data_IF_424201312060
#
_entry.id   IF_424201312060
#
_cell.length_a   1.000
_cell.length_b   1.000
_cell.length_c   1.000
_cell.angle_alpha   90.00
_cell.angle_beta   90.00
_cell.angle_gamma   90.00
#
_symmetry.space_group_name_H-M   'P 1'
#
loop_
_entity.id
_entity.type
_entity.pdbx_description
1 polymer ?
#
# COMPACT_ATOMS: atom_id res chain seq x y z
N UNK A 1 -66.11 -13.60 -3.90
CA UNK A 1 -65.95 -12.48 -4.31
C UNK A 1 -64.36 -11.65 -4.74
N UNK A 2 -63.89 -12.50 -5.88
CA UNK A 2 -63.75 -11.10 -6.82
C UNK A 2 -63.21 -10.26 -7.28
N UNK A 3 -61.41 -10.38 -7.52
CA UNK A 3 -60.55 -9.39 -7.84
C UNK A 3 -61.06 -8.58 -9.40
N UNK A 4 -60.73 -7.28 -9.31
CA UNK A 4 -60.50 -6.93 -10.76
C UNK A 4 -59.19 -6.39 -10.15
N UNK A 5 -58.40 -6.55 -11.84
CA UNK A 5 -57.28 -5.90 -12.39
C UNK A 5 -57.81 -4.43 -13.03
N UNK A 6 -56.89 -3.46 -12.70
CA UNK A 6 -57.12 -2.01 -13.34
C UNK A 6 -55.66 -2.06 -14.24
N UNK A 7 -55.83 -2.21 -15.25
CA UNK A 7 -54.35 -1.79 -16.59
C UNK A 7 -53.45 -0.25 -16.15
N UNK A 8 -52.28 -0.13 -16.06
CA UNK A 8 -51.83 1.21 -16.14
C UNK A 8 -51.12 1.14 -17.64
N UNK A 9 -51.94 2.29 -17.96
CA UNK A 9 -52.10 3.37 -19.43
C UNK A 9 -51.25 4.03 -19.16
N UNK A 10 -49.73 4.02 -20.54
CA UNK A 10 -48.88 4.98 -20.64
C UNK A 10 -49.45 5.91 -21.56
N UNK A 11 -48.43 7.07 -21.07
CA UNK A 11 -48.65 8.54 -22.30
C UNK A 11 -47.47 8.66 -22.37
N UNK A 12 -47.54 8.70 -23.44
CA UNK A 12 -46.08 9.45 -24.45
C UNK A 12 -46.20 10.67 -24.62
N UNK A 13 -45.41 11.53 -23.94
CA UNK A 13 -44.88 12.92 -24.05
C UNK A 13 -43.90 13.46 -25.09
N UNK A 14 -44.19 13.51 -26.30
CA UNK A 14 -42.88 14.00 -27.27
C UNK A 14 -41.77 14.70 -26.98
N UNK A 15 -40.63 14.53 -27.33
CA UNK A 15 -39.53 15.70 -26.62
C UNK A 15 -38.68 14.80 -28.62
N UNK A 16 -38.53 16.03 -29.57
CA UNK A 16 -37.83 16.46 -30.52
C UNK A 16 -36.59 15.77 -30.83
N UNK A 17 -35.95 15.33 -31.44
CA UNK A 17 -34.51 14.90 -31.31
C UNK A 17 -33.72 16.40 -31.73
N UNK A 18 -32.41 16.58 -31.53
CA UNK A 18 -31.66 17.76 -31.35
C UNK A 18 -30.14 16.56 -32.42
N UNK A 19 -30.60 17.25 -34.02
CA UNK A 19 -29.28 16.48 -34.45
C UNK A 19 -28.20 17.10 -34.28
N UNK A 20 -27.25 16.86 -33.15
CA UNK A 20 -25.63 17.07 -33.32
C UNK A 20 -24.60 16.40 -34.82
N UNK A 21 -24.60 16.89 -35.56
CA UNK A 21 -23.94 17.03 -36.80
C UNK A 21 -22.45 16.60 -36.02
N UNK A 22 -21.20 15.54 -35.99
CA UNK A 22 -20.16 14.89 -36.00
C UNK A 22 -19.24 15.98 -36.25
N UNK A 23 -18.22 16.75 -35.89
CA UNK A 23 -17.55 17.35 -36.35
C UNK A 23 -16.36 16.53 -36.38
N UNK A 24 -16.15 16.36 -37.61
CA UNK A 24 -14.86 15.59 -38.38
C UNK A 24 -13.42 16.22 -38.12
N UNK A 25 -12.79 15.98 -37.24
CA UNK A 25 -11.44 16.32 -37.04
C UNK A 25 -10.17 15.65 -37.85
N UNK A 26 -10.66 16.47 -39.29
CA UNK A 26 -9.45 16.19 -40.62
C UNK A 26 -7.89 16.18 -39.78
N UNK A 27 -7.46 15.15 -39.90
CA UNK A 27 -6.11 14.61 -39.72
C UNK A 27 -5.10 15.38 -40.82
N UNK A 28 -4.32 16.33 -40.00
CA UNK A 28 -3.11 16.46 -40.78
C UNK A 28 -2.28 15.81 -41.86
N UNK A 29 -1.69 15.94 -42.89
CA UNK A 29 -1.14 14.81 -43.65
C UNK A 29 0.08 14.67 -43.11
N UNK A 30 1.04 13.55 -43.62
CA UNK A 30 1.95 13.43 -43.11
C UNK A 30 3.43 14.36 -43.95
N UNK A 31 4.26 15.00 -43.40
CA UNK A 31 4.93 15.42 -43.62
C UNK A 31 6.02 14.65 -45.21
N UNK A 32 6.00 14.75 -46.56
CA UNK A 32 7.07 14.07 -47.36
C UNK A 32 8.55 14.19 -46.85
N UNK A 33 8.60 12.60 -47.04
CA UNK A 33 10.28 12.28 -46.68
C UNK A 33 10.96 12.76 -48.11
N UNK A 34 11.60 13.40 -47.91
CA UNK A 34 13.01 14.05 -48.97
C UNK A 34 13.82 12.21 -48.80
N UNK A 35 14.24 11.56 -50.53
CA UNK A 35 14.66 10.76 -50.33
C UNK A 35 16.12 11.03 -50.55
N UNK A 36 16.40 10.52 -49.37
CA UNK A 36 18.51 10.10 -49.64
C UNK A 36 18.57 9.22 -50.16
N UNK A 37 18.89 9.57 -51.71
CA UNK A 37 19.07 8.13 -52.34
C UNK A 37 21.03 7.93 -52.07
N UNK A 38 21.25 7.21 -50.97
CA UNK A 38 22.62 6.68 -50.77
C UNK A 38 22.10 4.86 -50.38
N UNK A 39 22.62 4.06 -51.42
CA UNK A 39 23.38 2.89 -51.24
C UNK A 39 23.02 1.89 -52.43
N UNK A 40 24.00 1.43 -52.70
CA UNK A 40 24.51 0.08 -54.11
C UNK A 40 23.51 -0.82 -53.59
N UNK A 41 23.21 -1.56 -54.65
CA UNK A 41 22.56 -2.70 -54.80
C UNK A 41 23.92 -3.92 -54.34
N UNK A 42 23.84 -4.27 -53.82
CA UNK A 42 24.65 -5.86 -53.91
C UNK A 42 23.37 -6.72 -53.55
N UNK A 43 22.98 -7.92 -54.52
CA UNK A 43 21.48 -8.76 -54.53
C UNK A 43 22.38 -10.09 -53.75
N UNK A 44 21.87 -10.75 -53.15
CA UNK A 44 21.47 -12.02 -52.78
C UNK A 44 20.40 -12.80 -51.31
N UNK A 45 19.69 -13.27 -51.74
CA UNK A 45 18.36 -13.74 -51.36
C UNK A 45 18.52 -14.64 -50.73
N UNK A 46 18.73 -14.63 -48.88
CA UNK A 46 18.50 -16.03 -48.50
C UNK A 46 18.33 -15.27 -46.78
N UNK A 47 16.98 -16.15 -45.90
CA UNK A 47 17.06 -15.75 -44.66
C UNK A 47 15.95 -14.44 -43.98
N UNK A 48 15.06 -14.78 -44.15
CA UNK A 48 13.59 -13.85 -43.55
C UNK A 48 14.05 -13.83 -42.28
N UNK A 49 15.13 -13.14 -41.55
CA UNK A 49 15.17 -12.50 -40.56
C UNK A 49 14.05 -10.85 -40.59
N UNK A 50 13.27 -10.91 -39.47
CA UNK A 50 12.29 -10.16 -39.37
C UNK A 50 13.43 -9.17 -38.31
N UNK A 51 13.63 -8.65 -38.92
CA UNK A 51 14.89 -7.40 -37.91
C UNK A 51 13.77 -6.79 -37.06
N UNK A 52 13.51 -6.47 -36.00
CA UNK A 52 12.63 -5.60 -35.23
C UNK A 52 13.26 -4.30 -34.92
N UNK A 53 14.03 -3.21 -35.95
CA UNK A 53 14.77 -2.06 -35.49
C UNK A 53 13.53 -1.08 -34.82
N UNK A 54 14.23 -1.17 -33.32
CA UNK A 54 13.41 -0.65 -31.91
C UNK A 54 14.18 1.02 -32.85
N UNK A 55 13.31 1.64 -33.04
CA UNK A 55 13.84 3.35 -33.85
C UNK A 55 14.15 3.99 -32.29
N UNK A 56 14.97 5.44 -32.59
CA UNK A 56 15.66 5.80 -31.69
C UNK A 56 14.78 6.64 -30.28
N UNK A 57 15.42 6.10 -29.01
CA UNK A 57 15.00 6.52 -28.07
C UNK A 57 14.84 7.39 -27.22
N UNK A 58 15.27 8.83 -28.31
CA UNK A 58 15.88 9.95 -27.93
C UNK A 58 14.56 10.61 -27.10
N UNK A 59 13.74 10.52 -27.40
CA UNK A 59 12.13 10.93 -26.85
C UNK A 59 11.72 10.94 -25.62
N UNK A 60 13.11 10.73 -24.39
CA UNK A 60 12.18 10.56 -23.45
C UNK A 60 11.86 11.86 -23.02
N UNK A 61 10.91 11.81 -22.78
CA UNK A 61 10.23 13.14 -22.35
C UNK A 61 10.80 13.51 -20.94
N UNK A 62 11.21 14.44 -20.41
CA UNK A 62 11.68 15.07 -18.88
C UNK A 62 10.83 13.68 -17.94
N UNK A 63 11.20 13.55 -17.27
CA UNK A 63 10.42 12.49 -15.55
C UNK A 63 9.73 13.42 -15.40
N UNK A 64 8.15 13.80 -15.82
CA UNK A 64 7.74 14.58 -14.71
C UNK A 64 7.59 14.36 -13.67
N UNK A 65 8.00 15.19 -12.61
CA UNK A 65 7.93 15.25 -10.95
C UNK A 65 6.55 14.83 -11.22
N UNK A 66 6.13 13.89 -9.92
CA UNK A 66 5.37 13.19 -9.83
C UNK A 66 4.79 11.73 -10.14
N UNK A 67 5.99 11.13 -10.67
CA UNK A 67 6.10 9.41 -10.20
C UNK A 67 6.54 9.51 -8.50
N UNK A 68 6.30 8.76 -8.19
CA UNK A 68 6.46 8.16 -6.59
C UNK A 68 7.43 7.29 -6.58
N UNK A 69 7.64 6.62 -8.37
CA UNK A 69 8.61 5.44 -8.78
C UNK A 69 9.97 6.07 -9.28
N UNK A 70 10.82 5.16 -8.72
CA UNK A 70 12.09 6.20 -9.91
C UNK A 70 12.38 4.59 -11.15
N UNK A 71 12.52 4.62 -12.15
CA UNK A 71 12.84 3.95 -13.07
C UNK A 71 13.31 2.57 -12.40
N UNK A 72 14.40 2.48 -11.01
CA UNK A 72 15.09 1.57 -10.84
C UNK A 72 14.05 0.73 -9.88
N UNK A 73 12.93 0.89 -9.56
CA UNK A 73 12.28 0.51 -8.75
C UNK A 73 10.92 0.36 -9.41
N UNK A 74 10.68 0.78 -10.58
CA UNK A 74 9.49 -0.11 -11.70
C UNK A 74 9.85 -0.92 -12.15
N UNK A 75 11.36 -1.00 -13.04
CA UNK A 75 11.97 -2.16 -13.18
C UNK A 75 11.85 -3.63 -12.58
N UNK A 76 11.75 -2.93 -11.07
CA UNK A 76 12.14 -3.90 -9.59
C UNK A 76 10.31 -4.52 -10.02
N UNK A 77 10.01 -4.16 -9.38
CA UNK A 77 8.30 -4.28 -9.29
C UNK A 77 7.96 -5.40 -10.74
N UNK A 78 7.97 -4.67 -11.90
CA UNK A 78 7.81 -5.48 -12.92
C UNK A 78 8.39 -6.70 -13.22
N UNK A 79 9.72 -6.61 -12.44
CA UNK A 79 10.39 -8.14 -12.97
C UNK A 79 10.00 -9.58 -11.49
N UNK A 80 9.47 -8.90 -10.51
CA UNK A 80 8.56 -9.24 -9.46
C UNK A 80 7.56 -9.82 -9.99
N UNK A 81 6.42 -8.78 -10.72
CA UNK A 81 5.08 -9.10 -10.95
C UNK A 81 5.72 -10.37 -12.27
N UNK A 82 6.53 -10.30 -13.45
CA UNK A 82 6.73 -11.35 -14.44
C UNK A 82 7.64 -12.77 -13.38
N UNK A 83 7.82 -13.08 -12.38
CA UNK A 83 8.18 -13.67 -11.57
C UNK A 83 7.17 -14.72 -11.06
N UNK A 84 6.19 -13.80 -10.46
CA UNK A 84 5.62 -14.61 -9.37
C UNK A 84 4.87 -16.00 -9.61
N UNK A 85 4.65 -16.23 -10.48
CA UNK A 85 4.02 -17.80 -10.61
C UNK A 85 5.30 -18.50 -9.90
N UNK A 86 7.29 -18.45 -10.23
CA UNK A 86 7.83 -19.14 -9.57
C UNK A 86 8.55 -18.44 -8.72
N UNK A 87 8.41 -19.06 -7.06
CA UNK A 87 8.82 -18.60 -5.97
C UNK A 87 10.39 -18.03 -6.13
N UNK A 88 11.30 -19.22 -6.66
CA UNK A 88 12.42 -19.18 -7.19
C UNK A 88 13.05 -18.16 -7.72
N UNK A 89 12.43 -17.70 -8.82
CA UNK A 89 12.15 -16.48 -9.72
C UNK A 89 12.30 -15.14 -9.12
N UNK A 90 11.44 -15.35 -7.98
CA UNK A 90 11.36 -14.50 -7.64
C UNK A 90 12.02 -13.58 -6.03
N UNK A 91 12.52 -15.18 -5.89
CA UNK A 91 13.51 -14.94 -4.76
C UNK A 91 15.12 -14.21 -5.55
N UNK A 92 15.08 -14.73 -6.77
CA UNK A 92 16.22 -14.54 -7.39
C UNK A 92 15.90 -12.78 -7.82
N UNK A 93 15.06 -12.47 -7.71
CA UNK A 93 14.44 -10.77 -8.43
C UNK A 93 15.06 -10.39 -6.89
N UNK A 94 14.65 -10.88 -5.86
CA UNK A 94 14.56 -9.97 -4.60
C UNK A 94 16.17 -9.77 -3.88
N UNK A 95 17.28 -10.63 -4.43
CA UNK A 95 18.09 -10.80 -3.92
C UNK A 95 19.16 -10.05 -5.06
N UNK A 96 18.92 -9.76 -6.49
CA UNK A 96 19.47 -9.31 -7.52
C UNK A 96 19.03 -7.94 -7.21
N UNK A 97 18.14 -7.76 -7.84
CA UNK A 97 17.38 -6.64 -7.98
C UNK A 97 16.61 -5.43 -7.19
N UNK A 98 16.36 -5.83 -6.44
CA UNK A 98 15.49 -5.43 -5.23
C UNK A 98 16.63 -5.05 -4.25
N UNK A 99 17.72 -5.80 -3.40
CA UNK A 99 18.55 -5.73 -3.08
C UNK A 99 19.41 -4.62 -2.98
N UNK A 100 19.24 -4.31 -4.13
CA UNK A 100 20.33 -3.08 -4.88
C UNK A 100 19.76 -1.84 -4.71
N UNK A 101 18.26 -1.74 -4.30
CA UNK A 101 17.68 -0.43 -4.80
C UNK A 101 17.87 0.32 -3.18
N UNK A 102 17.80 1.65 -3.21
CA UNK A 102 18.24 2.60 -2.17
C UNK A 102 16.90 2.63 -1.43
N UNK A 103 16.87 2.84 -0.07
CA UNK A 103 15.78 3.08 0.47
C UNK A 103 14.37 3.75 0.45
N UNK A 104 14.90 5.05 -0.31
CA UNK A 104 13.51 5.74 -0.95
C UNK A 104 13.09 5.08 -2.51
N UNK A 105 13.64 3.82 -2.67
CA UNK A 105 13.40 3.03 -4.36
C UNK A 105 12.96 1.85 -3.57
N UNK A 106 13.02 1.59 -2.91
CA UNK A 106 13.00 -0.04 -1.83
C UNK A 106 11.31 0.02 -1.28
N UNK A 107 11.39 1.31 -0.47
CA UNK A 107 9.69 1.59 0.21
C UNK A 107 8.80 2.02 -1.33
N UNK A 108 8.99 2.78 -1.90
CA UNK A 108 8.57 3.20 -2.99
C UNK A 108 7.68 2.02 -3.47
N UNK A 109 8.75 0.40 -4.00
CA UNK A 109 8.47 -0.10 -4.51
C UNK A 109 7.28 -1.15 -3.69
N UNK A 110 7.74 -1.04 -2.42
CA UNK A 110 6.75 -2.09 -1.49
C UNK A 110 5.42 -0.93 -1.75
N UNK A 111 5.12 0.19 -1.43
CA UNK A 111 4.25 1.01 -1.67
C UNK A 111 3.52 0.31 -2.85
N UNK A 112 4.06 0.40 -4.15
CA UNK A 112 3.67 0.36 -5.38
C UNK A 112 2.67 -1.39 -5.43
N UNK A 113 3.88 -2.17 -4.34
CA UNK A 113 3.38 -3.66 -4.55
C UNK A 113 1.71 -3.87 -3.55
N UNK A 114 1.77 -2.68 -2.31
CA UNK A 114 0.55 -2.82 -1.89
C UNK A 114 -0.94 -2.03 -2.42
N UNK A 115 -0.24 -0.75 -3.16
CA UNK A 115 -1.32 -0.08 -3.95
C UNK A 115 -1.88 -1.45 -5.08
N UNK A 116 -1.48 -2.06 -5.16
CA UNK A 116 -1.76 -3.18 -6.32
C UNK A 116 -2.21 -4.29 -5.59
N UNK A 117 -2.37 -4.58 -4.65
CA UNK A 117 -2.80 -5.71 -3.62
C UNK A 117 -1.91 -6.72 -3.69
N UNK A 118 -0.78 -6.42 -4.07
CA UNK A 118 0.77 -7.90 -4.47
C UNK A 118 1.14 -8.04 -3.20
N UNK A 119 0.00 -8.87 -2.37
CA UNK A 119 0.24 -9.20 -1.16
C UNK A 119 1.75 -10.03 -0.65
N UNK A 120 1.79 -10.99 -1.59
CA UNK A 120 2.79 -11.59 -1.64
C UNK A 120 4.24 -11.49 -1.89
N UNK A 121 3.99 -10.50 -3.20
CA UNK A 121 5.33 -10.01 -3.48
C UNK A 121 5.63 -8.86 -2.43
N UNK A 122 4.73 -8.28 -1.67
CA UNK A 122 4.96 -7.14 -0.45
C UNK A 122 5.54 -7.52 0.35
N UNK A 123 5.12 -8.97 0.77
CA UNK A 123 5.69 -9.87 1.98
C UNK A 123 7.28 -9.92 1.87
N UNK A 124 7.33 -10.34 0.28
CA UNK A 124 8.87 -10.40 0.03
C UNK A 124 9.93 -9.49 0.20
N UNK A 125 9.32 -8.40 -0.35
CA UNK A 125 10.28 -7.27 -0.33
C UNK A 125 10.41 -6.67 1.01
N UNK A 126 9.05 -7.00 2.14
CA UNK A 126 9.33 -6.18 2.88
C UNK A 126 10.11 -6.64 3.92
N UNK A 127 10.43 -8.32 4.10
CA UNK A 127 11.67 -9.43 4.49
C UNK A 127 12.49 -8.73 4.04
N UNK A 128 13.30 -8.06 2.83
CA UNK A 128 14.00 -7.65 2.35
C UNK A 128 14.24 -6.63 3.02
N UNK A 129 13.25 -5.36 3.04
CA UNK A 129 13.47 -4.33 4.11
C UNK A 129 14.15 -4.59 5.41
N UNK A 130 13.11 -5.51 5.88
CA UNK A 130 13.82 -5.72 7.24
C UNK A 130 14.91 -6.00 7.61
N UNK A 131 15.70 -6.44 6.57
CA UNK A 131 17.46 -7.01 6.23
C UNK A 131 18.43 -6.04 6.52
N UNK A 132 17.83 -4.92 5.95
CA UNK A 132 18.93 -3.35 5.42
C UNK A 132 19.18 -2.65 6.85
N UNK A 133 20.49 -2.31 7.08
CA UNK A 133 20.76 -1.55 7.93
C UNK A 133 20.22 -0.56 9.00
N UNK A 134 19.85 0.20 7.63
CA UNK A 134 18.71 1.35 7.95
C UNK A 134 17.12 0.81 8.57
N UNK A 135 16.90 -0.27 8.59
CA UNK A 135 15.58 -0.73 9.25
C UNK A 135 15.35 -0.50 10.40
N UNK A 136 14.18 0.29 10.56
CA UNK A 136 13.42 0.03 12.66
C UNK A 136 12.68 -0.04 12.73
N UNK A 137 12.33 -0.89 13.20
CA UNK A 137 11.10 -1.71 14.37
C UNK A 137 9.56 -0.52 13.42
N UNK A 138 9.66 0.02 11.91
CA UNK A 138 8.42 0.66 11.87
C UNK A 138 6.99 0.43 11.53
N UNK A 139 6.32 0.86 12.66
CA UNK A 139 4.73 0.13 12.78
C UNK A 139 3.82 0.81 11.95
N UNK A 140 4.82 1.97 11.15
CA UNK A 140 3.65 1.93 10.28
C UNK A 140 4.01 1.42 9.00
N UNK A 141 4.74 1.01 8.66
CA UNK A 141 5.04 0.03 7.41
C UNK A 141 4.18 -1.39 7.99
N UNK A 142 4.55 -2.09 9.12
CA UNK A 142 3.58 -3.12 9.42
C UNK A 142 1.99 -2.70 9.44
N UNK A 143 1.76 -1.59 9.73
CA UNK A 143 0.06 -1.03 9.73
C UNK A 143 -0.14 -1.39 7.90
N UNK A 144 0.78 -0.75 6.70
CA UNK A 144 0.62 -0.90 5.41
C UNK A 144 0.25 -2.59 5.14
N UNK A 145 0.98 -3.55 5.79
CA UNK A 145 1.19 -4.64 5.40
C UNK A 145 0.38 -5.33 6.25
N UNK A 146 -0.40 -5.14 7.30
CA UNK A 146 -1.74 -5.44 7.64
C UNK A 146 -2.60 -4.91 7.23
N UNK A 147 -3.06 -4.08 6.67
CA UNK A 147 -3.85 -3.58 5.97
C UNK A 147 -3.98 -4.17 4.59
N UNK A 148 -3.06 -4.86 3.77
CA UNK A 148 -2.80 -5.31 2.64
C UNK A 148 -3.67 -6.84 2.57
N UNK A 149 -3.10 -7.42 3.93
CA UNK A 149 -3.40 -8.59 4.18
C UNK A 149 -4.94 -9.25 4.27
N UNK A 150 -5.53 -7.74 5.48
CA UNK A 150 -7.00 -7.83 5.73
C UNK A 150 -7.50 -7.90 4.43
N UNK A 151 -7.04 -6.82 3.93
CA UNK A 151 -8.27 -6.31 2.58
C UNK A 151 -8.36 -7.62 1.46
N UNK A 152 -6.88 -8.85 1.88
CA UNK A 152 -6.89 -9.78 1.05
C UNK A 152 -7.52 -11.05 0.74
N UNK A 153 -8.07 -10.66 2.66
CA UNK A 153 -8.85 -11.99 3.53
C UNK A 153 -7.46 -12.83 3.69
N UNK A 154 -6.31 -12.97 4.27
CA UNK A 154 -5.35 -13.23 4.12
C UNK A 154 -4.75 -13.22 5.31
N UNK A 155 -5.69 -14.02 6.36
CA UNK A 155 -5.58 -13.79 8.13
C UNK A 155 -4.31 -14.08 8.57
N UNK A 156 -4.35 -15.71 7.81
CA UNK A 156 -2.81 -16.80 8.24
C UNK A 156 -1.80 -15.78 8.50
N UNK A 157 -1.62 -15.23 7.59
CA UNK A 157 -0.08 -14.13 7.95
C UNK A 157 0.06 -12.87 8.48
N UNK A 158 -1.36 -12.35 9.20
CA UNK A 158 -1.19 -11.29 10.24
C UNK A 158 -0.53 -11.64 11.46
N UNK A 159 -0.95 -12.81 11.84
CA UNK A 159 -0.40 -13.93 13.18
C UNK A 159 1.42 -13.77 13.16
N UNK A 160 1.79 -14.18 12.19
CA UNK A 160 3.40 -14.43 11.70
C UNK A 160 4.28 -13.09 11.75
N UNK A 161 3.78 -11.96 11.03
CA UNK A 161 4.13 -10.88 10.67
C UNK A 161 4.43 -9.83 12.44
N UNK A 162 3.07 -10.17 13.32
CA UNK A 162 3.31 -9.37 14.34
C UNK A 162 3.75 -10.29 15.22
N UNK A 163 3.93 -11.47 15.45
CA UNK A 163 5.20 -12.13 16.45
C UNK A 163 6.73 -11.28 15.91
N UNK A 164 6.84 -11.45 14.95
CA UNK A 164 8.20 -10.87 14.51
C UNK A 164 8.29 -9.73 14.82
N UNK A 165 7.30 -8.51 14.95
CA UNK A 165 7.68 -7.55 15.23
C UNK A 165 7.42 -7.22 16.55
N UNK A 166 7.16 -8.04 17.65
CA UNK A 166 6.76 -8.06 18.88
C UNK A 166 8.01 -9.01 19.44
N UNK A 167 8.63 -9.95 18.71
CA UNK A 167 10.06 -10.33 19.23
C UNK A 167 11.26 -9.40 18.86
N UNK A 168 11.29 -8.33 17.75
CA UNK A 168 11.76 -6.82 17.44
C UNK A 168 11.84 -5.98 18.39
N UNK A 169 10.77 -5.77 18.98
CA UNK A 169 9.90 -4.43 19.77
C UNK A 169 10.59 -5.28 21.53
N UNK A 170 10.77 -6.08 21.63
CA UNK A 170 11.19 -6.81 23.05
C UNK A 170 12.67 -6.52 23.25
N UNK A 171 13.53 -7.14 21.68
CA UNK A 171 14.97 -6.46 22.48
C UNK A 171 14.94 -5.04 22.51
N UNK A 172 15.04 -4.24 22.00
CA UNK A 172 14.75 -2.94 22.15
C UNK A 172 14.06 -2.39 23.24
N UNK A 173 13.28 -3.10 24.12
CA UNK A 173 12.75 -2.43 25.20
C UNK A 173 11.34 -2.28 24.95
N UNK A 174 10.71 -2.23 23.60
CA UNK A 174 9.02 -1.49 23.70
C UNK A 174 9.25 -0.48 22.46
N UNK A 175 7.94 -0.06 22.24
CA UNK A 175 8.12 1.18 21.26
C UNK A 175 8.17 2.24 21.88
N UNK A 176 9.84 3.01 21.93
CA UNK A 176 10.29 4.44 22.55
C UNK A 176 9.24 5.33 21.96
N UNK A 177 9.19 6.05 23.24
CA UNK A 177 8.68 7.40 22.88
C UNK A 177 8.77 8.38 21.64
N UNK A 178 7.99 8.39 21.00
CA UNK A 178 8.08 9.40 19.66
C UNK A 178 6.76 9.86 19.01
N UNK A 179 7.13 9.58 17.66
CA UNK A 179 5.86 9.94 16.97
C UNK A 179 4.59 8.65 16.94
N UNK A 180 3.76 8.81 17.47
CA UNK A 180 2.23 8.57 17.67
C UNK A 180 1.89 7.62 16.49
N UNK A 181 1.48 8.17 15.22
CA UNK A 181 1.47 7.94 13.99
C UNK A 181 1.41 6.75 13.52
N UNK A 182 2.78 6.10 13.85
CA UNK A 182 2.83 4.64 13.27
C UNK A 182 2.03 4.08 14.06
N UNK A 183 1.88 3.99 15.80
CA UNK A 183 1.25 3.15 16.40
C UNK A 183 0.31 3.03 16.32
N UNK A 184 -0.16 4.32 16.24
CA UNK A 184 -1.81 4.20 16.24
C UNK A 184 -2.57 3.64 14.53
N UNK A 185 -1.38 4.09 13.56
CA UNK A 185 -1.96 3.32 12.15
C UNK A 185 -2.11 1.68 12.10
N UNK A 186 -1.38 1.30 13.39
CA UNK A 186 -1.17 -0.17 13.38
C UNK A 186 -2.07 -0.59 14.03
N UNK A 187 -2.39 0.34 15.19
CA UNK A 187 -3.55 -0.08 16.57
C UNK A 187 -5.09 -0.36 15.40
N UNK A 188 -5.20 0.60 14.50
CA UNK A 188 -6.47 1.09 13.61
C UNK A 188 -6.18 -0.44 12.77
N UNK A 189 -5.05 -0.59 11.70
CA UNK A 189 -5.07 -1.43 10.70
C UNK A 189 -5.55 -2.85 11.88
N UNK A 190 -5.17 -3.59 13.02
CA UNK A 190 -5.63 -4.85 13.37
C UNK A 190 -6.41 -4.46 13.96
N UNK A 191 -7.48 -3.72 14.38
CA UNK A 191 -8.44 -3.58 14.88
C UNK A 191 -9.84 -3.84 13.53
N UNK A 192 -9.39 -3.29 12.09
CA UNK A 192 -10.15 -3.26 11.54
C UNK A 192 -9.78 -4.90 10.93
N UNK A 193 -8.92 -5.44 10.86
CA UNK A 193 -8.44 -7.03 10.63
C UNK A 193 -9.42 -7.51 12.28
N UNK A 194 -9.87 -6.65 13.02
CA UNK A 194 -10.29 -8.08 14.37
C UNK A 194 -9.47 -8.44 14.74
N UNK A 195 -8.10 -8.47 15.33
CA UNK A 195 -6.77 -8.89 15.65
C UNK A 195 -6.93 -8.35 16.96
N UNK A 196 -7.72 -8.74 17.64
CA UNK A 196 -7.82 -8.16 19.64
C UNK A 196 -6.33 -8.46 19.94
N UNK A 197 -6.05 -9.43 19.90
CA UNK A 197 -5.14 -9.90 21.20
C UNK A 197 -3.71 -8.85 20.60
N UNK A 198 -3.51 -8.99 19.06
CA UNK A 198 -2.26 -8.29 19.06
C UNK A 198 -2.40 -6.60 18.88
N UNK A 199 -3.44 -5.90 19.22
CA UNK A 199 -3.68 -4.93 19.73
C UNK A 199 -3.02 -4.72 21.01
N UNK A 200 -3.67 -5.88 21.41
CA UNK A 200 -3.09 -5.55 23.44
C UNK A 200 -1.69 -6.11 23.46
N UNK A 201 -1.20 -6.62 22.15
CA UNK A 201 0.23 -6.85 22.37
C UNK A 201 1.08 -5.28 22.31
N UNK A 202 0.58 -4.69 21.01
CA UNK A 202 1.23 -3.22 20.57
C UNK A 202 1.03 -1.93 21.72
N UNK A 203 -0.01 -2.67 21.92
CA UNK A 203 -0.58 -1.61 23.30
C UNK A 203 0.63 -1.71 24.78
N UNK A 204 0.80 -2.64 25.12
CA UNK A 204 2.02 -3.47 26.01
C UNK A 204 3.36 -3.27 25.71
N UNK A 205 3.63 -3.11 24.05
CA UNK A 205 4.78 -2.90 23.65
C UNK A 205 4.86 -1.35 24.11
N UNK A 206 4.28 -0.89 23.96
CA UNK A 206 3.85 0.84 24.00
C UNK A 206 4.41 1.87 25.51
N UNK A 207 3.26 0.70 26.43
CA UNK A 207 3.63 1.04 28.10
C UNK A 207 5.67 0.24 28.02
N UNK A 208 5.77 -0.90 27.63
CA UNK A 208 7.28 -0.59 27.93
C UNK A 208 7.94 -0.02 27.18
N UNK A 209 8.03 0.92 26.43
CA UNK A 209 9.09 1.75 25.51
C UNK A 209 8.55 3.22 26.33
N UNK A 210 7.64 3.11 27.14
CA UNK A 210 7.32 4.87 27.59
C UNK A 210 6.69 5.55 26.43
N UNK A 211 6.13 4.69 25.68
CA UNK A 211 5.35 5.35 24.43
C UNK A 211 3.57 5.78 24.97
N UNK A 212 3.73 7.43 25.54
CA UNK A 212 2.17 7.14 26.39
C UNK A 212 1.06 7.23 24.97
N UNK A 213 -0.08 6.55 24.80
CA UNK A 213 -1.13 6.49 24.02
C UNK A 213 -1.66 8.07 24.21
N UNK A 214 -2.03 8.84 23.57
CA UNK A 214 -3.11 10.54 23.52
C UNK A 214 -4.17 10.16 24.30
N UNK A 215 -5.38 10.80 24.50
CA UNK A 215 -6.84 10.73 24.55
C UNK A 215 -7.31 9.95 23.75
N UNK A 216 -7.43 10.45 22.65
CA UNK A 216 -7.91 10.16 20.72
C UNK A 216 -7.57 8.17 21.25
N UNK A 217 -6.39 8.34 20.97
CA UNK A 217 -5.98 6.49 21.04
C UNK A 217 -6.55 5.74 21.88
N UNK A 218 -6.23 6.20 23.38
CA UNK A 218 -6.69 5.55 24.32
C UNK A 218 -8.24 4.52 24.02
N UNK A 219 -8.86 6.04 23.86
CA UNK A 219 -10.72 5.93 23.57
C UNK A 219 -11.12 5.23 22.30
N UNK A 220 -9.80 5.24 21.77
CA UNK A 220 -9.84 4.27 20.04
C UNK A 220 -9.71 2.66 20.18
N UNK A 221 -8.32 2.97 21.24
CA UNK A 221 -8.49 0.95 21.93
C UNK A 221 -9.40 0.51 22.54
N UNK A 222 -10.00 0.94 23.46
CA UNK A 222 -11.17 0.82 24.42
C UNK A 222 -12.46 0.37 23.42
N UNK A 223 -12.95 1.30 22.87
CA UNK A 223 -13.60 0.71 21.91
C UNK A 223 -13.53 0.38 20.94
N UNK A 224 -12.44 0.10 20.44
CA UNK A 224 -11.95 -0.98 19.58
C UNK A 224 -12.17 -2.77 20.37
N UNK A 225 -11.72 -3.01 20.99
CA UNK A 225 -11.68 -3.97 21.78
C UNK A 225 -13.05 -4.72 22.30
N UNK A 226 -13.80 -3.77 22.86
CA UNK A 226 -15.32 -3.75 23.26
C UNK A 226 -15.59 -4.06 22.14
N UNK A 227 -15.88 -3.54 20.99
CA UNK A 227 -16.31 -3.82 19.85
C UNK A 227 -15.67 -5.31 19.28
N UNK A 228 -14.85 -5.63 19.69
CA UNK A 228 -14.33 -7.31 19.29
C UNK A 228 -14.64 -8.19 20.54
N UNK A 229 -15.35 -7.83 21.61
CA UNK A 229 -15.92 -9.00 22.53
C UNK A 229 -14.78 -9.14 23.89
N UNK A 230 -13.63 -8.19 23.49
CA UNK A 230 -12.60 -8.67 25.04
C UNK A 230 -12.41 -7.62 26.05
N UNK A 231 -13.53 -7.77 26.57
CA UNK A 231 -13.98 -6.65 27.44
C UNK A 231 -12.76 -6.73 28.78
N UNK A 232 -12.42 -7.68 29.13
CA UNK A 232 -11.37 -7.49 29.84
C UNK A 232 -9.98 -6.69 29.40
N UNK A 233 -9.68 -7.17 28.55
CA UNK A 233 -8.38 -6.19 27.83
C UNK A 233 -8.44 -4.54 27.24
N UNK A 234 -10.27 -4.53 27.26
CA UNK A 234 -10.16 -2.89 27.16
C UNK A 234 -10.74 -2.46 28.67
N UNK A 235 -11.07 -3.15 29.68
CA UNK A 235 -11.02 -2.86 31.02
C UNK A 235 -9.68 -2.55 31.80
N UNK A 236 -8.41 -3.10 31.01
CA UNK A 236 -7.30 -2.75 31.80
C UNK A 236 -6.73 -1.65 30.79
N UNK A 237 -7.07 -1.16 30.06
CA UNK A 237 -6.54 -0.02 28.97
C UNK A 237 -7.80 1.56 29.69
N UNK A 238 -8.80 0.91 30.43
CA UNK A 238 -9.26 2.15 30.61
C UNK A 238 -9.29 2.10 31.98
N UNK A 239 -8.64 1.58 32.83
CA UNK A 239 -8.34 1.75 33.80
C UNK A 239 -6.43 2.61 33.95
N UNK A 240 -5.89 2.14 32.95
CA UNK A 240 -4.88 3.12 32.36
C UNK A 240 -4.97 4.38 32.07
N UNK A 241 -5.97 4.42 31.25
CA UNK A 241 -6.42 6.00 30.95
C UNK A 241 -6.72 6.65 31.65
N UNK A 242 -7.98 6.20 32.66
CA UNK A 242 -8.24 6.86 34.43
C UNK A 242 -6.95 7.05 34.87
N UNK A 243 -6.01 6.92 35.21
CA UNK A 243 -4.85 7.03 35.95
C UNK A 243 -4.03 7.91 35.30
N UNK A 244 -3.46 8.08 34.04
CA UNK A 244 -3.71 9.03 32.53
C UNK A 244 -4.23 10.16 32.98
N UNK A 245 -5.50 10.62 33.01
CA UNK A 245 -6.40 11.55 33.05
C UNK A 245 -5.88 12.35 34.32
N UNK A 246 -6.03 11.55 35.62
CA UNK A 246 -5.78 12.39 36.79
C UNK A 246 -4.54 12.59 37.30
N UNK A 247 -3.40 11.73 36.72
CA UNK A 247 -2.20 12.45 36.46
C UNK A 247 -2.42 13.74 35.68
N UNK A 248 -3.06 13.72 34.78
CA UNK A 248 -2.30 15.13 33.60
C UNK A 248 -3.17 16.13 34.41
N UNK A 249 -4.21 16.13 35.30
CA UNK A 249 -5.17 17.01 36.41
C UNK A 249 -4.14 18.02 37.52
N UNK A 250 -3.01 16.56 37.63
CA UNK A 250 -2.56 16.99 39.57
C UNK A 250 -1.49 18.01 39.26
N UNK A 251 -1.00 18.29 37.82
CA UNK A 251 -0.01 19.61 38.21
C UNK A 251 -0.97 21.04 37.97
N UNK A 252 -1.44 21.29 38.47
CA UNK A 252 -1.99 22.61 38.85
C UNK A 252 -1.21 23.29 39.93
N UNK A 253 -0.74 24.73 39.57
CA UNK A 253 0.23 25.42 40.66
C UNK A 253 -0.51 25.76 41.79
N UNK A 254 -0.63 25.55 42.70
CA UNK A 254 -1.55 26.29 43.77
C UNK A 254 -1.21 27.90 43.55
N UNK A 255 -1.80 28.97 43.49
CA UNK A 255 -1.81 30.33 43.61
C UNK A 255 -1.42 30.33 44.92
N UNK A 256 -0.01 31.29 44.89
CA UNK A 256 0.59 31.73 45.89
C UNK A 256 0.45 33.35 45.86
#
# INVERSE_FOLDING_TARGET
MAVPAAAVAAAAALASPMTLEPTVLRRPAPPRLHSCSLLHRNANPSYLASTTVSGPRDNRQPIRRGRTLSSEAILAVQALKRSRRDDMAVDRVVSTSVARLIKADLLAALGELLRQNQWRLALKVFDAARREEWYRNDCGLYADMVSALARSGIDSEIAPLMAELMKELEKIGGIVEGDLRGPARLVKALLAAGKGEAVKDVYMMMKRGSCQPNEFLFKFIIKGLRGLGKEDMASEVEKDFELWVHGSFGMEPLPF
#
